data_IF_877921180325
#
_entry.id   IF_877921180325
#
_cell.length_a   1.000
_cell.length_b   1.000
_cell.length_c   1.000
_cell.angle_alpha   90.00
_cell.angle_beta   90.00
_cell.angle_gamma   90.00
#
_symmetry.space_group_name_H-M   'P 1'
#
loop_
_entity.id
_entity.type
_entity.pdbx_description
1 polymer ?
#
# COMPACT_ATOMS: atom_id res chain seq x y z
N UNK A 1 52.89 15.85 22.82
CA UNK A 1 52.18 14.58 23.62
C UNK A 1 51.03 14.08 23.02
N UNK A 2 50.68 14.02 21.66
CA UNK A 2 49.26 14.26 21.18
C UNK A 2 49.08 13.06 20.30
N UNK A 3 50.29 11.73 20.02
CA UNK A 3 50.29 10.89 19.45
C UNK A 3 50.11 9.67 19.76
N UNK A 4 50.26 9.20 21.07
CA UNK A 4 49.88 8.08 21.94
C UNK A 4 48.08 8.03 21.97
N UNK A 5 47.33 9.06 21.98
CA UNK A 5 46.00 8.25 22.34
C UNK A 5 45.69 7.86 21.40
N UNK A 6 45.68 8.56 19.84
CA UNK A 6 45.40 7.63 18.71
C UNK A 6 45.72 5.98 18.65
N UNK A 7 46.77 5.60 19.37
CA UNK A 7 47.25 3.84 18.95
C UNK A 7 46.34 3.32 19.81
N UNK A 8 45.66 3.72 21.06
CA UNK A 8 44.88 3.11 21.87
C UNK A 8 43.50 2.81 21.40
N UNK A 9 42.68 3.42 20.81
CA UNK A 9 41.48 3.47 20.37
C UNK A 9 41.55 2.47 19.29
N UNK A 10 42.70 2.11 18.25
CA UNK A 10 42.43 1.20 17.30
C UNK A 10 43.06 -0.38 17.94
N UNK A 11 43.82 -0.62 19.28
CA UNK A 11 43.55 -1.46 19.97
C UNK A 11 42.99 -2.30 20.68
N UNK A 12 41.89 -1.48 21.55
CA UNK A 12 40.75 -1.74 22.29
C UNK A 12 39.05 -2.06 21.08
N UNK A 13 39.53 -1.66 19.97
CA UNK A 13 38.27 -2.67 19.47
C UNK A 13 38.65 -4.11 18.78
N UNK A 14 39.99 -4.16 19.10
CA UNK A 14 40.26 -6.08 18.55
C UNK A 14 40.16 -6.64 19.60
N UNK A 15 39.90 -5.97 20.74
CA UNK A 15 39.47 -7.16 21.81
C UNK A 15 38.06 -7.84 22.20
N UNK A 16 37.26 -7.25 21.33
CA UNK A 16 35.40 -8.03 21.56
C UNK A 16 35.57 -8.77 20.60
N UNK A 17 35.99 -9.38 19.74
CA UNK A 17 36.17 -10.55 18.43
C UNK A 17 36.12 -11.31 19.30
N UNK A 18 35.37 -12.67 19.29
CA UNK A 18 35.63 -13.91 19.17
C UNK A 18 37.30 -14.60 18.73
N UNK A 19 37.39 -15.55 18.93
CA UNK A 19 38.73 -16.09 18.50
C UNK A 19 38.11 -16.66 16.69
N UNK A 20 39.19 -15.75 16.01
CA UNK A 20 38.35 -15.57 14.40
C UNK A 20 38.85 -17.82 13.77
N UNK A 21 37.13 -18.27 14.15
CA UNK A 21 37.43 -19.06 13.20
C UNK A 21 38.03 -19.34 11.50
N UNK A 22 38.78 -19.80 10.89
CA UNK A 22 39.60 -19.31 9.88
C UNK A 22 37.91 -20.30 9.13
N UNK A 23 37.53 -18.93 8.05
CA UNK A 23 36.63 -19.34 7.13
C UNK A 23 37.04 -20.27 5.96
N UNK A 24 35.65 -21.08 5.69
CA UNK A 24 35.77 -21.93 4.55
C UNK A 24 35.72 -21.20 3.07
N UNK A 25 36.38 -21.55 2.31
CA UNK A 25 35.90 -20.88 0.65
C UNK A 25 36.62 -21.89 -0.32
N UNK A 26 36.36 -21.68 -1.47
CA UNK A 26 36.53 -22.32 -3.12
C UNK A 26 36.90 -21.87 -4.21
N UNK A 27 37.22 -21.70 -5.09
CA UNK A 27 37.37 -21.34 -6.22
C UNK A 27 38.22 -20.43 -6.51
N UNK A 28 38.13 -18.92 -6.47
CA UNK A 28 38.84 -17.97 -6.83
C UNK A 28 39.44 -17.40 -5.45
N UNK A 29 39.21 -18.41 -4.38
CA UNK A 29 39.92 -17.90 -2.91
C UNK A 29 40.62 -18.71 -2.93
N UNK A 30 41.54 -17.65 -1.93
CA UNK A 30 41.52 -16.38 -0.91
C UNK A 30 41.39 -15.29 -1.72
N UNK A 31 40.89 -14.06 -1.93
CA UNK A 31 40.82 -12.78 -2.12
C UNK A 31 42.40 -12.21 -2.48
N UNK A 32 42.62 -11.61 -3.68
CA UNK A 32 44.15 -11.06 -3.86
C UNK A 32 44.55 -10.50 -2.17
N UNK A 33 45.56 -9.99 -1.91
CA UNK A 33 46.11 -9.33 -1.07
C UNK A 33 46.65 -8.17 -0.99
N UNK A 34 46.58 -8.02 -3.03
CA UNK A 34 46.48 -6.49 -3.11
C UNK A 34 45.73 -6.41 -4.47
N UNK A 35 45.05 -5.43 -5.13
CA UNK A 35 44.77 -5.29 -6.22
C UNK A 35 43.04 -5.93 -6.10
N UNK A 36 42.36 -6.12 -7.56
CA UNK A 36 41.10 -6.69 -7.62
C UNK A 36 40.88 -8.30 -7.30
N UNK A 37 39.75 -8.42 -6.64
CA UNK A 37 39.37 -9.86 -6.67
C UNK A 37 38.29 -10.38 -7.94
N UNK A 38 38.94 -11.01 -8.47
CA UNK A 38 38.15 -11.28 -10.06
C UNK A 38 38.05 -13.09 -9.80
N UNK A 39 36.14 -12.59 -9.99
CA UNK A 39 35.52 -14.50 -9.29
C UNK A 39 35.29 -14.72 -11.70
N UNK A 40 35.81 -15.82 -11.87
CA UNK A 40 35.59 -16.33 -13.76
C UNK A 40 35.46 -18.18 -12.79
N UNK A 41 35.80 -18.33 -11.55
CA UNK A 41 35.09 -19.49 -11.54
C UNK A 41 34.22 -19.72 -10.32
N UNK A 42 32.78 -19.97 -9.96
CA UNK A 42 32.03 -20.60 -8.99
C UNK A 42 32.97 -20.41 -7.54
N UNK A 43 32.46 -19.49 -6.81
CA UNK A 43 33.35 -19.10 -5.63
C UNK A 43 32.71 -19.32 -4.00
N UNK A 44 32.97 -19.47 -3.17
CA UNK A 44 32.69 -19.55 -2.04
C UNK A 44 33.09 -18.99 -0.79
N UNK A 45 32.90 -18.35 0.14
CA UNK A 45 33.38 -18.23 1.07
C UNK A 45 32.52 -18.04 2.34
N UNK A 46 33.20 -18.28 3.26
CA UNK A 46 32.21 -17.91 4.69
C UNK A 46 32.45 -17.93 5.57
N UNK A 47 32.02 -18.00 7.23
CA UNK A 47 32.49 -17.09 8.39
C UNK A 47 34.01 -16.32 8.77
N UNK A 48 34.05 -15.71 7.43
CA UNK A 48 34.77 -14.83 7.33
C UNK A 48 35.03 -13.51 7.56
N UNK A 49 36.16 -12.52 8.14
CA UNK A 49 35.74 -11.24 7.89
C UNK A 49 37.26 -10.52 6.49
N UNK A 50 36.64 -10.33 5.65
CA UNK A 50 37.36 -10.09 4.58
C UNK A 50 37.48 -8.62 4.17
N UNK A 51 38.71 -8.35 3.73
CA UNK A 51 39.10 -6.64 3.42
C UNK A 51 39.62 -7.04 1.91
N UNK A 52 39.05 -5.62 1.64
CA UNK A 52 39.35 -6.16 -0.22
C UNK A 52 40.10 -4.83 -0.58
N UNK A 53 41.17 -4.72 -1.23
CA UNK A 53 42.03 -3.17 -1.60
C UNK A 53 41.79 -2.92 -2.73
N UNK A 54 40.89 -3.69 -3.71
CA UNK A 54 40.70 -3.47 -4.62
C UNK A 54 39.03 -3.55 -4.83
N UNK A 55 38.81 -3.79 -6.33
CA UNK A 55 37.37 -4.19 -7.01
C UNK A 55 36.87 -5.81 -6.79
N UNK A 56 35.64 -6.60 -6.82
CA UNK A 56 35.00 -7.57 -6.46
C UNK A 56 34.31 -7.24 -8.21
N UNK A 57 34.43 -8.51 -8.93
CA UNK A 57 34.39 -8.37 -9.99
C UNK A 57 34.00 -9.77 -10.70
N UNK A 58 32.38 -9.79 -10.85
CA UNK A 58 32.22 -11.28 -10.57
C UNK A 58 32.05 -11.57 -12.15
N UNK A 59 32.41 -12.36 -13.11
CA UNK A 59 32.66 -12.29 -14.55
C UNK A 59 32.59 -13.36 -15.21
N UNK A 60 32.47 -13.36 -16.30
CA UNK A 60 32.71 -15.08 -17.33
C UNK A 60 31.25 -16.19 -17.04
N UNK A 61 30.27 -15.47 -16.04
CA UNK A 61 29.11 -16.48 -15.97
C UNK A 61 29.21 -16.89 -14.93
N UNK A 62 30.33 -16.34 -13.98
CA UNK A 62 30.79 -16.99 -12.66
C UNK A 62 29.75 -16.80 -11.22
N UNK A 63 29.96 -17.84 -10.21
CA UNK A 63 29.13 -17.38 -9.38
C UNK A 63 29.72 -16.13 -8.18
N UNK A 64 29.47 -15.73 -7.14
CA UNK A 64 30.24 -15.82 -6.18
C UNK A 64 28.91 -15.51 -4.92
N UNK A 65 29.77 -16.68 -3.48
CA UNK A 65 28.66 -16.83 -3.16
C UNK A 65 29.00 -16.43 -1.57
N UNK A 66 28.99 -15.49 -0.81
CA UNK A 66 29.18 -15.38 0.55
C UNK A 66 28.45 -15.27 1.88
N UNK A 67 28.28 -16.33 2.22
CA UNK A 67 27.77 -16.87 3.57
C UNK A 67 28.13 -16.26 5.12
N UNK A 68 27.37 -15.41 6.08
CA UNK A 68 28.02 -15.00 7.49
C UNK A 68 29.58 -15.05 7.20
N UNK A 69 29.63 -13.32 6.22
CA UNK A 69 30.91 -12.83 5.89
C UNK A 69 30.97 -11.56 6.48
N UNK A 70 32.14 -10.98 6.89
CA UNK A 70 31.72 -9.33 7.19
C UNK A 70 32.96 -8.66 5.94
N UNK A 71 32.34 -8.50 4.90
CA UNK A 71 33.00 -7.97 3.64
C UNK A 71 33.32 -6.24 4.01
N UNK A 72 34.32 -5.96 3.88
CA UNK A 72 35.27 -4.38 3.71
C UNK A 72 35.85 -3.65 3.24
N UNK A 73 35.33 -3.17 2.20
CA UNK A 73 36.24 -2.62 1.03
C UNK A 73 36.82 -1.59 1.53
N UNK A 74 37.99 -1.53 1.63
CA UNK A 74 39.08 -0.24 1.69
C UNK A 74 39.34 0.88 0.65
N UNK A 75 37.92 1.24 -0.06
CA UNK A 75 38.02 2.45 -0.64
C UNK A 75 38.32 3.64 -0.19
N UNK A 76 38.83 4.60 -1.06
CA UNK A 76 39.11 6.06 -0.95
C UNK A 76 38.57 6.87 -2.08
N UNK A 77 37.78 8.38 -1.05
CA UNK A 77 37.63 9.25 -2.23
C UNK A 77 38.57 9.53 -3.57
N UNK A 78 39.63 8.76 -3.56
CA UNK A 78 40.80 9.12 -4.64
C UNK A 78 41.04 7.70 -6.08
N UNK A 79 40.43 6.75 -5.20
CA UNK A 79 40.26 5.28 -5.30
C UNK A 79 39.17 4.94 -5.55
N UNK A 80 38.02 4.62 -6.22
CA UNK A 80 36.81 4.31 -5.70
C UNK A 80 36.51 3.15 -5.92
N UNK A 81 36.82 1.92 -5.17
CA UNK A 81 36.59 0.58 -5.35
C UNK A 81 34.98 -0.07 -5.00
N UNK A 82 34.73 -0.92 -5.69
CA UNK A 82 33.49 -1.56 -5.34
C UNK A 82 32.85 -2.95 -6.05
N UNK A 83 32.26 -3.37 -5.89
CA UNK A 83 31.29 -4.38 -6.23
C UNK A 83 30.79 -4.44 -7.22
N UNK A 84 31.20 -5.15 -8.72
CA UNK A 84 30.60 -5.45 -9.88
C UNK A 84 29.99 -6.49 -10.36
N UNK A 85 28.98 -6.96 -10.93
CA UNK A 85 28.54 -8.02 -10.97
C UNK A 85 28.14 -7.88 -12.26
N UNK A 86 28.79 -8.64 -13.51
CA UNK A 86 28.77 -8.74 -15.01
C UNK A 86 26.65 -9.41 -15.45
N UNK A 87 26.83 -9.00 -16.50
CA UNK A 87 25.23 -9.77 -17.07
C UNK A 87 24.46 -10.80 -16.49
N UNK A 88 25.78 -11.54 -16.91
CA UNK A 88 25.10 -13.06 -17.11
C UNK A 88 26.04 -13.81 -15.55
N UNK A 89 26.48 -13.02 -14.77
CA UNK A 89 27.05 -13.46 -13.45
C UNK A 89 26.43 -13.63 -12.26
N UNK A 90 26.62 -13.82 -11.11
CA UNK A 90 25.80 -14.24 -10.04
C UNK A 90 26.24 -14.15 -8.71
N UNK A 91 25.62 -12.92 -8.13
CA UNK A 91 26.24 -12.78 -6.26
C UNK A 91 25.31 -12.66 -5.69
N UNK A 92 25.30 -14.01 -4.63
CA UNK A 92 24.78 -14.29 -3.24
C UNK A 92 25.25 -13.74 -2.27
N UNK A 93 24.34 -12.94 -1.75
CA UNK A 93 25.21 -13.14 0.21
C UNK A 93 24.16 -13.17 1.03
N UNK A 94 24.43 -13.82 2.13
CA UNK A 94 23.94 -14.57 3.02
C UNK A 94 23.73 -14.49 4.18
N UNK A 95 23.15 -13.57 5.45
CA UNK A 95 23.73 -13.68 6.21
C UNK A 95 24.94 -12.74 6.87
N UNK A 96 24.91 -11.74 5.95
CA UNK A 96 26.75 -11.27 5.95
C UNK A 96 26.43 -9.72 6.21
N UNK A 97 27.16 -8.69 6.36
CA UNK A 97 27.50 -7.75 6.86
C UNK A 97 28.79 -6.93 5.62
N UNK A 98 27.96 -5.92 4.08
CA UNK A 98 28.50 -5.22 3.65
C UNK A 98 29.10 -3.91 4.09
N UNK A 99 30.10 -3.27 4.26
CA UNK A 99 30.52 -1.89 4.14
C UNK A 99 31.90 -1.64 4.00
N UNK A 100 31.93 -0.66 4.38
CA UNK A 100 33.37 0.02 3.54
C UNK A 100 34.60 0.33 5.32
N UNK A 101 35.55 0.04 4.86
CA UNK A 101 36.97 0.30 5.79
C UNK A 101 37.35 2.15 5.94
N UNK A 102 37.15 2.25 4.77
CA UNK A 102 37.77 3.97 4.70
C UNK A 102 37.16 5.05 3.88
N UNK A 103 36.72 4.88 2.91
CA UNK A 103 35.85 5.52 2.31
C UNK A 103 34.60 5.21 1.35
N UNK A 104 33.52 5.40 1.11
CA UNK A 104 32.05 4.86 0.44
C UNK A 104 33.09 4.19 -1.10
N UNK A 105 32.06 2.96 -1.29
CA UNK A 105 32.25 2.22 -2.27
C UNK A 105 31.15 2.22 -3.48
N UNK A 106 31.50 1.35 -4.92
CA UNK A 106 30.41 1.45 -5.75
C UNK A 106 29.62 -0.17 -5.40
N UNK A 107 28.58 0.11 -6.03
CA UNK A 107 27.94 -1.78 -5.81
C UNK A 107 26.99 -1.48 -6.92
N UNK A 108 27.25 -2.45 -7.92
CA UNK A 108 26.58 -2.39 -9.13
C UNK A 108 26.45 -3.81 -9.40
N UNK A 109 25.31 -3.67 -10.16
CA UNK A 109 24.85 -5.22 -10.90
C UNK A 109 23.92 -4.57 -11.98
N UNK A 110 24.82 -5.83 -12.96
CA UNK A 110 23.95 -5.89 -14.27
C UNK A 110 23.45 -7.41 -14.64
N UNK A 111 24.03 -8.21 -13.59
CA UNK A 111 23.70 -9.67 -13.91
C UNK A 111 22.91 -9.87 -12.53
N UNK A 112 23.05 -11.17 -12.02
CA UNK A 112 21.88 -11.87 -11.07
C UNK A 112 22.33 -11.39 -9.98
N UNK A 113 21.62 -11.35 -8.63
CA UNK A 113 21.95 -11.30 -7.13
C UNK A 113 20.77 -11.59 -6.12
N UNK A 114 21.55 -12.48 -5.67
CA UNK A 114 20.56 -12.68 -4.53
C UNK A 114 21.10 -11.94 -3.09
N UNK A 115 20.19 -11.68 -2.55
CA UNK A 115 21.21 -10.64 -0.78
C UNK A 115 19.84 -10.85 0.13
N UNK A 116 20.34 -11.71 0.97
CA UNK A 116 19.20 -12.15 2.15
C UNK A 116 19.65 -12.27 3.70
N UNK A 117 19.01 -11.51 4.48
CA UNK A 117 19.58 -11.73 5.33
C UNK A 117 20.19 -10.89 6.18
N UNK A 118 21.00 -9.69 5.36
CA UNK A 118 21.87 -9.12 5.17
C UNK A 118 21.90 -7.79 5.63
N UNK A 119 23.48 -7.27 5.93
CA UNK A 119 23.48 -5.57 6.12
C UNK A 119 24.19 -4.76 4.75
N UNK A 120 23.73 -3.80 4.38
CA UNK A 120 24.98 -3.22 3.31
C UNK A 120 24.85 -1.63 3.69
N UNK A 121 25.74 -1.31 3.73
CA UNK A 121 26.09 0.22 4.66
C UNK A 121 27.05 1.17 3.64
N UNK A 122 27.34 1.80 3.97
CA UNK A 122 28.10 3.19 3.78
C UNK A 122 28.49 3.32 2.12
N UNK A 123 27.77 2.91 1.32
CA UNK A 123 27.95 2.70 -0.18
C UNK A 123 28.25 4.12 -0.76
N UNK A 124 28.63 4.81 -1.87
CA UNK A 124 28.78 5.89 -2.66
C UNK A 124 27.67 6.37 -3.17
N UNK A 125 26.87 5.46 -3.68
CA UNK A 125 25.27 5.80 -4.02
C UNK A 125 24.02 4.86 -4.14
N UNK A 126 24.57 3.45 -3.47
CA UNK A 126 23.26 2.94 -3.27
C UNK A 126 23.73 1.47 -4.29
N UNK A 127 22.69 0.40 -4.15
CA UNK A 127 22.70 -0.75 -4.65
C UNK A 127 22.18 -0.40 -6.12
N UNK A 128 22.83 -0.55 -7.01
CA UNK A 128 22.78 -0.07 -8.40
C UNK A 128 22.55 -1.26 -9.45
N UNK A 129 21.19 -0.92 -9.85
CA UNK A 129 20.50 -2.36 -10.66
C UNK A 129 20.42 -1.89 -11.89
N UNK A 130 20.60 -2.49 -13.09
CA UNK A 130 20.78 -2.14 -14.46
C UNK A 130 19.83 -3.51 -15.06
N UNK A 131 20.21 -4.74 -14.95
CA UNK A 131 19.91 -5.81 -15.13
C UNK A 131 19.49 -6.97 -14.34
N UNK A 132 19.08 -8.08 -14.94
CA UNK A 132 19.15 -9.27 -14.07
C UNK A 132 18.03 -9.76 -13.14
N UNK A 133 18.01 -10.84 -12.52
CA UNK A 133 17.07 -11.95 -11.61
C UNK A 133 17.50 -10.82 -10.80
N UNK A 134 17.13 -10.01 -9.82
CA UNK A 134 17.26 -9.59 -8.42
C UNK A 134 16.44 -9.89 -7.53
N UNK A 135 17.27 -10.23 -6.08
CA UNK A 135 15.80 -10.32 -5.30
C UNK A 135 16.91 -9.98 -4.18
N UNK A 136 16.48 -8.91 -3.46
CA UNK A 136 16.57 -8.67 -1.93
C UNK A 136 15.67 -8.85 -0.54
N UNK A 137 16.25 -9.60 -0.07
CA UNK A 137 14.97 -9.50 1.13
C UNK A 137 15.85 -9.56 2.45
N UNK A 138 14.53 -9.27 3.34
CA UNK A 138 15.10 -9.05 4.64
C UNK A 138 16.76 -8.18 5.26
N UNK A 139 16.77 -7.67 4.32
CA UNK A 139 17.98 -6.65 4.40
C UNK A 139 17.54 -5.44 5.12
N UNK A 140 18.89 -5.01 5.71
CA UNK A 140 18.72 -4.00 6.44
C UNK A 140 20.07 -2.59 5.34
N UNK A 141 19.46 -1.80 4.71
CA UNK A 141 20.43 -0.91 4.02
C UNK A 141 20.24 0.60 5.03
N UNK A 142 21.29 1.18 4.49
CA UNK A 142 21.64 2.57 5.23
C UNK A 142 22.81 3.02 4.56
N UNK A 143 23.07 4.54 4.92
CA UNK A 143 24.25 5.01 4.79
C UNK A 143 24.58 6.36 6.14
N UNK A 144 25.58 6.36 6.59
CA UNK A 144 25.94 7.58 7.52
C UNK A 144 26.49 8.41 6.63
N UNK A 145 27.18 8.35 5.19
CA UNK A 145 28.09 8.78 4.81
C UNK A 145 27.42 10.14 3.71
N UNK A 146 28.05 11.29 3.65
CA UNK A 146 27.74 12.44 3.09
C UNK A 146 27.24 12.27 1.39
N UNK A 147 27.67 11.11 0.64
CA UNK A 147 27.85 10.99 -0.84
C UNK A 147 26.34 10.59 -0.95
N UNK A 148 25.77 9.45 -0.23
CA UNK A 148 24.92 9.17 -0.65
C UNK A 148 23.68 9.39 -1.15
N UNK A 149 23.49 8.98 -2.82
CA UNK A 149 22.21 9.94 -3.10
C UNK A 149 20.62 8.86 -2.99
N UNK A 150 21.40 7.47 -2.75
CA UNK A 150 19.96 6.53 -2.62
C UNK A 150 20.05 5.13 -2.04
N UNK A 151 19.74 4.55 -1.68
CA UNK A 151 19.81 2.78 -1.20
C UNK A 151 19.65 1.77 -2.29
N UNK A 152 18.45 2.08 -2.91
CA UNK A 152 18.66 1.03 -3.98
C UNK A 152 18.10 1.96 -5.42
N UNK A 153 18.93 2.14 -6.38
CA UNK A 153 18.16 2.25 -8.16
C UNK A 153 18.43 1.33 -9.10
N UNK A 154 17.03 1.41 -9.34
CA UNK A 154 16.36 0.40 -10.22
C UNK A 154 16.10 0.70 -11.73
N UNK A 155 16.63 0.16 -12.47
CA UNK A 155 16.49 0.48 -14.08
C UNK A 155 15.80 -1.04 -14.53
N UNK A 156 16.25 -2.26 -13.56
CA UNK A 156 15.44 -3.66 -14.29
C UNK A 156 14.27 -3.85 -13.39
N UNK A 157 14.03 -5.13 -13.32
CA UNK A 157 12.87 -5.16 -12.28
C UNK A 157 12.98 -6.63 -10.81
N UNK A 158 13.52 -6.15 -10.30
CA UNK A 158 14.06 -6.59 -9.43
C UNK A 158 12.74 -6.92 -8.20
N UNK A 159 12.65 -7.60 -7.30
CA UNK A 159 11.82 -7.96 -5.82
C UNK A 159 12.72 -7.60 -4.49
N UNK A 160 12.38 -6.80 -4.13
CA UNK A 160 12.39 -6.62 -2.89
C UNK A 160 11.11 -6.73 -1.64
N UNK A 161 11.91 -7.78 -0.76
CA UNK A 161 10.90 -8.49 0.07
C UNK A 161 11.75 -8.00 1.69
N UNK A 162 10.75 -7.25 2.49
CA UNK A 162 11.08 -7.66 3.85
C UNK A 162 11.87 -6.60 4.20
N UNK A 163 12.45 -5.55 3.56
CA UNK A 163 13.59 -4.73 3.57
C UNK A 163 13.32 -3.62 4.26
N UNK A 164 13.80 -3.34 5.87
CA UNK A 164 14.21 -1.97 6.07
C UNK A 164 15.51 -1.37 5.66
N UNK A 165 15.00 -0.35 4.81
CA UNK A 165 15.54 1.03 4.26
C UNK A 165 15.37 1.81 4.25
N UNK A 166 16.84 2.66 5.14
CA UNK A 166 16.66 3.92 6.12
C UNK A 166 17.73 5.08 6.07
N UNK A 167 17.89 6.02 6.83
CA UNK A 167 18.79 7.11 6.57
C UNK A 167 19.49 7.50 5.39
N UNK A 168 18.76 7.04 4.48
CA UNK A 168 19.24 8.06 3.06
C UNK A 168 18.76 8.60 2.22
N UNK A 169 19.72 9.70 1.62
CA UNK A 169 18.68 10.78 0.77
C UNK A 169 17.59 10.46 -0.27
N UNK A 170 17.51 9.70 -0.72
CA UNK A 170 16.46 8.65 -1.21
C UNK A 170 16.34 7.52 -0.71
N UNK A 171 15.31 6.78 -0.78
CA UNK A 171 15.24 5.24 0.17
C UNK A 171 15.69 4.51 -1.10
N UNK A 172 14.34 4.24 -2.32
CA UNK A 172 14.56 3.60 -3.49
C UNK A 172 14.34 4.58 -4.52
N UNK A 173 15.48 4.75 -5.58
CA UNK A 173 14.68 5.37 -7.17
C UNK A 173 14.59 3.94 -8.07
N UNK A 174 13.21 4.64 -8.86
CA UNK A 174 12.96 3.62 -9.71
C UNK A 174 13.81 4.90 -11.17
N UNK A 175 14.13 4.33 -11.78
CA UNK A 175 14.74 5.36 -13.31
C UNK A 175 14.46 4.42 -14.57
N UNK A 176 14.05 4.99 -15.98
CA UNK A 176 14.29 4.73 -17.13
C UNK A 176 13.30 3.39 -17.16
N UNK A 177 12.17 3.10 -16.81
CA UNK A 177 11.16 2.02 -16.92
C UNK A 177 11.20 1.02 -16.44
N UNK A 178 12.23 0.74 -15.37
CA UNK A 178 11.96 -0.03 -14.20
C UNK A 178 10.83 -0.29 -13.66
N UNK A 179 10.79 -1.85 -12.72
CA UNK A 179 9.68 -2.33 -12.79
C UNK A 179 9.60 -3.17 -11.36
N UNK A 180 10.00 -2.70 -10.46
CA UNK A 180 10.08 -3.52 -9.49
C UNK A 180 9.00 -3.61 -8.61
N UNK A 181 8.70 -4.88 -8.26
CA UNK A 181 7.44 -5.28 -6.76
C UNK A 181 8.63 -5.33 -5.13
N UNK A 182 8.12 -4.04 -5.06
CA UNK A 182 8.23 -4.08 -3.47
C UNK A 182 6.84 -4.51 -2.16
N UNK A 183 7.64 -5.26 -1.61
CA UNK A 183 6.44 -6.37 -0.79
C UNK A 183 7.14 -5.65 0.47
N UNK A 184 5.90 -5.40 1.83
CA UNK A 184 6.31 -5.28 3.65
C UNK A 184 7.28 -5.10 3.40
N UNK A 185 8.44 -3.78 3.36
CA UNK A 185 9.17 -3.05 3.37
C UNK A 185 9.23 -2.23 4.25
N UNK A 186 9.75 -1.34 4.99
CA UNK A 186 10.04 -0.94 6.17
C UNK A 186 11.08 0.58 5.35
N UNK A 187 10.54 1.62 4.85
CA UNK A 187 11.06 2.68 4.05
C UNK A 187 11.14 3.94 4.62
N UNK A 188 12.35 4.58 5.90
CA UNK A 188 11.92 5.41 6.89
C UNK A 188 12.83 6.11 6.72
N UNK A 189 13.36 7.73 7.55
CA UNK A 189 14.08 8.57 7.92
C UNK A 189 15.19 8.70 6.85
N UNK A 190 14.23 8.96 5.36
CA UNK A 190 14.96 9.09 4.29
C UNK A 190 14.85 10.84 4.04
N UNK A 191 15.15 11.22 2.87
CA UNK A 191 14.54 12.56 2.66
C UNK A 191 13.35 12.39 1.43
N UNK A 192 13.54 10.99 0.86
CA UNK A 192 12.31 10.36 0.45
C UNK A 192 12.30 9.11 0.09
N UNK A 193 10.84 8.15 0.60
CA UNK A 193 11.20 6.90 0.40
C UNK A 193 11.20 6.96 -0.77
N UNK A 194 10.26 6.77 -1.47
CA UNK A 194 10.36 6.22 -2.93
C UNK A 194 10.56 7.25 -3.79
N UNK A 195 11.20 7.10 -5.25
CA UNK A 195 11.15 7.96 -6.02
C UNK A 195 11.45 7.31 -7.27
N UNK A 196 10.38 7.79 -8.17
CA UNK A 196 10.31 7.28 -9.50
C UNK A 196 10.56 8.56 -10.85
N UNK A 197 12.03 8.55 -11.45
CA UNK A 197 12.42 9.56 -12.46
C UNK A 197 12.19 8.63 -13.78
N UNK A 198 11.63 9.49 -15.24
CA UNK A 198 11.29 8.98 -16.57
C UNK A 198 10.63 7.74 -16.56
N UNK A 199 9.07 7.58 -16.72
CA UNK A 199 8.43 6.73 -17.28
C UNK A 199 9.10 5.27 -16.33
N UNK A 200 9.00 5.11 -14.96
CA UNK A 200 9.28 4.26 -14.02
C UNK A 200 7.77 3.44 -13.49
N UNK A 201 7.98 1.76 -13.68
CA UNK A 201 6.79 1.00 -13.13
C UNK A 201 6.87 0.68 -12.18
N UNK A 202 5.92 0.62 -10.94
CA UNK A 202 6.51 -0.39 -9.63
C UNK A 202 5.08 -0.42 -9.40
N UNK A 203 4.90 -2.00 -8.61
CA UNK A 203 4.22 -2.49 -7.86
C UNK A 203 4.23 -2.40 -6.22
N UNK A 204 3.83 -1.62 -5.17
CA UNK A 204 4.21 -1.87 -4.31
C UNK A 204 2.47 -2.51 -3.21
N UNK A 205 3.19 -3.32 -2.24
CA UNK A 205 2.47 -4.25 -1.38
C UNK A 205 2.85 -4.10 0.02
N UNK A 206 1.57 -3.61 1.04
CA UNK A 206 2.17 -3.97 1.92
C UNK A 206 3.05 -3.37 2.93
N UNK A 207 3.56 -2.20 2.12
CA UNK A 207 4.83 -1.45 2.49
C UNK A 207 4.51 -0.39 3.66
N UNK A 208 5.63 -0.31 4.63
CA UNK A 208 5.70 1.18 5.44
C UNK A 208 6.45 1.99 5.51
N UNK A 209 5.94 3.22 4.74
CA UNK A 209 6.23 4.45 4.05
C UNK A 209 6.46 5.75 5.03
N UNK A 210 7.02 5.69 5.82
CA UNK A 210 7.01 7.09 6.99
C UNK A 210 8.20 7.94 7.62
N UNK A 211 7.98 8.85 7.97
CA UNK A 211 9.32 9.44 8.92
C UNK A 211 10.02 10.07 7.69
N UNK A 212 9.96 10.28 6.19
CA UNK A 212 10.53 10.82 5.66
C UNK A 212 10.79 12.51 5.51
N UNK A 213 11.68 12.90 5.01
CA UNK A 213 11.82 14.22 5.33
C UNK A 213 10.88 14.95 4.99
N UNK A 214 10.78 14.90 3.33
CA UNK A 214 10.11 15.51 1.96
C UNK A 214 9.29 14.80 1.09
N UNK A 215 9.02 13.85 1.44
CA UNK A 215 7.86 12.94 0.76
C UNK A 215 8.05 11.47 1.27
N UNK A 216 6.87 10.67 1.69
CA UNK A 216 6.76 9.21 1.28
C UNK A 216 6.89 8.75 0.30
N UNK A 217 6.21 8.95 -1.27
CA UNK A 217 6.67 8.74 -2.58
C UNK A 217 6.17 9.90 -3.94
N UNK A 218 7.10 9.99 -4.24
CA UNK A 218 7.26 10.92 -5.81
C UNK A 218 7.33 9.94 -6.74
N UNK A 219 6.48 10.88 -7.74
CA UNK A 219 6.43 9.73 -8.92
C UNK A 219 6.40 10.86 -10.47
N UNK A 220 7.39 10.65 -10.90
CA UNK A 220 7.69 11.58 -12.50
C UNK A 220 6.64 10.41 -13.85
N UNK A 221 5.75 11.01 -14.20
CA UNK A 221 5.72 10.07 -15.83
C UNK A 221 5.57 8.96 -15.83
N UNK A 222 5.29 8.29 -14.57
CA UNK A 222 5.31 7.01 -14.38
C UNK A 222 3.78 5.75 -14.17
N UNK A 223 3.57 4.65 -14.40
CA UNK A 223 2.56 4.07 -13.79
C UNK A 223 2.63 3.32 -12.47
N UNK A 224 1.86 3.50 -11.83
CA UNK A 224 2.14 2.83 -10.27
C UNK A 224 1.36 1.87 -9.32
N UNK A 225 1.19 1.01 -9.37
CA UNK A 225 -0.11 -0.11 -8.41
C UNK A 225 0.40 0.26 -7.17
N UNK A 226 -0.39 0.72 -6.22
CA UNK A 226 -0.74 0.30 -4.61
C UNK A 226 -1.41 -0.53 -3.86
N UNK A 227 -1.46 -1.45 -3.23
CA UNK A 227 -1.98 -2.07 -2.29
C UNK A 227 -1.64 -1.88 -1.11
N UNK A 228 -2.70 -1.91 -0.31
CA UNK A 228 -2.60 -2.33 1.42
C UNK A 228 -1.42 -1.54 1.83
N UNK A 229 -0.54 -0.06 1.36
CA UNK A 229 0.52 -0.10 1.77
C UNK A 229 0.03 1.72 3.27
N UNK A 230 1.06 1.71 4.23
CA UNK A 230 0.58 2.50 4.92
C UNK A 230 1.63 3.18 5.45
N UNK A 231 1.05 4.28 4.52
CA UNK A 231 2.22 5.78 4.28
C UNK A 231 1.55 7.31 5.42
N UNK A 232 2.85 7.47 5.86
CA UNK A 232 2.31 8.47 7.30
C UNK A 232 3.79 9.29 7.87
N UNK A 233 3.08 10.51 8.33
CA UNK A 233 4.05 11.32 8.85
C UNK A 233 5.63 11.62 7.79
N UNK A 234 5.38 11.70 6.40
CA UNK A 234 5.97 12.47 5.71
C UNK A 234 6.41 14.45 6.00
N UNK A 235 7.40 14.63 5.93
CA UNK A 235 7.49 16.44 5.70
C UNK A 235 7.33 17.04 4.67
N UNK A 236 6.35 16.11 3.75
CA UNK A 236 5.49 17.16 2.47
C UNK A 236 4.15 16.10 1.88
N UNK A 237 4.47 15.41 1.15
CA UNK A 237 3.18 14.23 0.78
C UNK A 237 3.57 13.20 1.07
N UNK A 238 2.43 12.43 1.29
CA UNK A 238 2.15 10.90 1.18
C UNK A 238 2.84 10.29 0.09
N UNK A 239 2.11 10.86 -0.96
CA UNK A 239 2.40 10.43 -2.67
C UNK A 239 1.45 11.91 -3.43
N UNK A 240 2.97 11.46 -4.31
CA UNK A 240 3.07 13.12 -5.11
C UNK A 240 2.96 12.54 -6.83
N UNK A 241 2.08 12.53 -7.89
CA UNK A 241 2.20 11.97 -9.03
C UNK A 241 2.26 13.50 -9.61
N UNK A 242 3.43 13.47 -10.37
CA UNK A 242 3.84 14.43 -11.77
C UNK A 242 3.42 13.81 -12.71
N UNK A 243 2.69 13.76 -14.01
CA UNK A 243 1.90 13.56 -14.23
C UNK A 243 1.97 11.68 -14.93
N UNK A 244 2.02 11.09 -13.69
CA UNK A 244 2.01 9.99 -13.43
C UNK A 244 0.36 9.04 -13.11
N UNK A 245 0.45 7.83 -13.84
CA UNK A 245 -0.87 7.42 -13.19
C UNK A 245 -1.18 6.30 -12.21
N UNK A 246 -1.77 6.20 -11.52
CA UNK A 246 -1.73 5.44 -10.12
C UNK A 246 -2.77 5.10 -9.55
N UNK A 247 -2.86 3.65 -9.69
CA UNK A 247 -3.81 2.76 -8.79
C UNK A 247 -3.70 2.55 -7.42
N UNK A 248 -4.65 3.03 -6.90
CA UNK A 248 -4.10 2.48 -4.89
C UNK A 248 -5.53 1.90 -4.88
N UNK A 249 -5.10 1.04 -3.95
CA UNK A 249 -6.25 -0.09 -3.10
C UNK A 249 -6.10 -0.08 -2.06
N UNK A 250 -6.80 -0.16 -0.62
CA UNK A 250 -6.76 -0.47 0.44
C UNK A 250 -5.75 0.07 1.30
N UNK A 251 -5.07 1.16 1.01
CA UNK A 251 -4.03 2.09 1.62
C UNK A 251 -4.24 2.94 2.89
N UNK A 252 -3.91 3.31 3.71
CA UNK A 252 -4.11 4.37 5.01
C UNK A 252 -3.39 5.29 4.83
N UNK A 253 -3.41 6.46 4.52
CA UNK A 253 -2.30 7.45 3.99
C UNK A 253 -2.46 8.70 5.57
N UNK A 254 -2.03 9.10 6.27
CA UNK A 254 -2.21 9.65 7.05
C UNK A 254 -1.16 10.50 7.84
N UNK A 255 -1.42 12.32 8.41
CA UNK A 255 -0.07 12.52 9.22
C UNK A 255 0.90 12.85 8.97
N UNK A 256 0.76 13.35 6.90
CA UNK A 256 1.81 13.66 6.14
C UNK A 256 1.79 15.58 6.25
N UNK A 257 2.77 16.29 6.39
CA UNK A 257 2.92 17.52 6.80
C UNK A 257 2.04 18.13 5.68
N UNK A 258 2.00 18.18 4.44
CA UNK A 258 1.32 18.74 3.63
C UNK A 258 0.34 18.20 3.04
N UNK A 259 0.01 17.36 2.53
CA UNK A 259 -1.09 16.48 1.61
C UNK A 259 -0.70 15.05 2.11
N UNK A 260 -1.73 14.46 2.30
CA UNK A 260 -1.64 13.22 1.51
C UNK A 260 -1.19 12.57 0.01
N UNK A 261 -2.04 13.09 -0.64
CA UNK A 261 -2.00 12.64 -2.04
C UNK A 261 -1.94 14.63 -2.60
N UNK A 262 -1.01 14.58 -3.71
CA UNK A 262 -0.43 15.46 -4.68
C UNK A 262 -0.58 15.14 -6.34
N UNK A 263 -1.45 15.50 -7.09
CA UNK A 263 -1.25 14.92 -8.21
C UNK A 263 -1.46 16.18 -9.12
N UNK A 264 -0.40 15.95 -10.32
CA UNK A 264 -0.56 16.82 -11.41
C UNK A 264 -0.45 16.19 -12.44
N UNK A 265 -1.38 17.05 -13.70
CA UNK A 265 -1.53 16.39 -14.71
C UNK A 265 -1.91 15.25 -15.44
N UNK A 266 -2.46 14.32 -14.61
CA UNK A 266 -2.60 12.52 -15.21
C UNK A 266 -3.42 12.38 -13.70
N UNK A 267 -4.48 11.38 -14.47
CA UNK A 267 -5.75 10.90 -13.57
C UNK A 267 -5.03 9.57 -12.36
N UNK A 268 -5.43 10.28 -10.93
CA UNK A 268 -5.20 9.30 -9.88
C UNK A 268 -6.63 8.34 -9.79
N UNK A 269 -6.23 7.42 -9.07
CA UNK A 269 -7.75 6.35 -8.85
C UNK A 269 -6.86 5.80 -7.47
N UNK A 270 -8.28 5.90 -6.14
CA UNK A 270 -8.15 5.49 -5.45
C UNK A 270 -9.63 4.73 -5.10
N UNK A 271 -9.47 3.58 -4.50
CA UNK A 271 -10.29 2.43 -4.67
C UNK A 271 -10.13 2.05 -3.05
N UNK A 272 -10.97 2.44 -1.76
CA UNK A 272 -10.80 1.77 -0.44
C UNK A 272 -9.89 2.23 0.28
N UNK A 273 -9.11 3.67 0.28
CA UNK A 273 -8.22 4.07 0.83
C UNK A 273 -8.99 5.07 1.70
N UNK A 274 -7.92 5.05 2.96
CA UNK A 274 -8.30 5.71 4.20
C UNK A 274 -7.36 6.67 4.46
N UNK A 275 -7.90 8.02 4.21
CA UNK A 275 -7.18 9.28 4.61
C UNK A 275 -7.57 9.72 6.17
N UNK A 276 -6.57 9.98 6.92
CA UNK A 276 -6.62 10.65 8.21
C UNK A 276 -5.46 11.89 8.42
N UNK A 277 -6.21 12.97 9.01
CA UNK A 277 -5.42 14.59 8.65
C UNK A 277 -4.42 14.81 7.91
N UNK A 278 -4.85 13.98 6.60
CA UNK A 278 -4.26 14.68 5.11
C UNK A 278 -5.67 15.13 4.63
N UNK A 279 -4.81 16.13 3.93
CA UNK A 279 -5.60 16.70 2.05
C UNK A 279 -5.36 16.30 1.28
N UNK A 280 -6.14 16.36 0.30
CA UNK A 280 -6.46 16.21 -1.52
C UNK A 280 -5.61 16.90 -2.21
N UNK A 281 -4.94 17.05 -2.81
CA UNK A 281 -4.51 18.58 -3.55
C UNK A 281 -4.25 18.01 -5.42
N UNK A 282 -4.79 18.21 -6.05
CA UNK A 282 -4.80 18.28 -7.57
C UNK A 282 -4.64 19.41 -8.43
N UNK A 283 -3.79 19.59 -9.18
CA UNK A 283 -3.38 20.56 -10.49
C UNK A 283 -3.83 20.19 -11.60
N UNK A 284 -4.25 20.66 -12.36
CA UNK A 284 -4.48 19.88 -14.01
C UNK A 284 -4.87 18.10 -14.37
N UNK A 285 -4.83 17.31 -12.71
CA UNK A 285 -4.80 16.08 -13.14
C UNK A 285 -6.54 15.82 -12.86
N UNK A 286 -6.73 14.08 -12.60
CA UNK A 286 -8.16 14.14 -11.53
C UNK A 286 -7.69 13.07 -10.65
N UNK A 287 -8.55 13.42 -9.51
CA UNK A 287 -8.22 12.66 -8.16
C UNK A 287 -9.86 12.04 -8.30
N UNK A 288 -9.83 10.80 -8.39
CA UNK A 288 -10.93 9.81 -8.17
C UNK A 288 -11.21 9.06 -6.77
N UNK A 289 -12.05 9.18 -5.95
CA UNK A 289 -11.94 7.84 -4.44
C UNK A 289 -13.46 7.45 -4.36
N UNK A 290 -13.42 6.35 -4.75
CA UNK A 290 -14.34 4.92 -4.49
C UNK A 290 -14.51 4.03 -3.65
N UNK A 291 -15.13 3.13 -3.43
CA UNK A 291 -15.05 2.52 -1.99
C UNK A 291 -16.35 1.38 -2.57
N UNK A 292 -16.09 -0.10 -2.64
CA UNK A 292 -16.67 -0.97 -2.96
C UNK A 292 -17.76 -0.97 -1.43
N UNK A 293 -18.72 -1.06 -2.13
CA UNK A 293 -20.16 -0.66 -0.88
C UNK A 293 -20.66 -1.97 -0.61
N UNK A 294 -21.17 -2.62 0.22
CA UNK A 294 -21.81 -3.57 0.54
C UNK A 294 -23.31 -3.78 0.67
N UNK A 295 -23.82 -3.48 -0.32
CA UNK A 295 -25.64 -2.77 0.65
C UNK A 295 -26.71 -4.79 1.29
N UNK A 296 -27.12 -4.54 2.08
CA UNK A 296 -27.93 -5.92 3.01
C UNK A 296 -29.10 -5.04 3.07
N UNK A 297 -30.06 -5.86 2.89
CA UNK A 297 -31.75 -5.67 3.43
C UNK A 297 -32.40 -6.44 4.53
N UNK A 298 -32.51 -6.34 5.93
CA UNK A 298 -33.35 -6.78 6.65
C UNK A 298 -34.32 -6.85 6.96
N UNK A 299 -35.46 -7.75 7.20
CA UNK A 299 -36.20 -7.49 7.74
C UNK A 299 -36.71 -6.78 9.80
N UNK A 300 -38.36 -6.98 9.88
CA UNK A 300 -37.98 -6.39 11.24
C UNK A 300 -37.60 -7.55 12.73
N UNK A 301 -37.28 -8.67 11.90
CA UNK A 301 -36.56 -9.90 12.77
C UNK A 301 -35.03 -9.90 12.68
N UNK A 302 -34.73 -9.21 11.65
CA UNK A 302 -33.38 -9.29 11.60
C UNK A 302 -32.98 -10.77 10.58
N UNK A 303 -33.75 -10.86 9.75
CA UNK A 303 -33.88 -11.75 8.42
C UNK A 303 -33.07 -11.20 7.17
N UNK A 304 -32.09 -11.42 6.49
CA UNK A 304 -31.74 -11.07 5.39
C UNK A 304 -32.55 -10.89 4.22
N UNK A 305 -32.99 -10.01 3.07
CA UNK A 305 -34.11 -10.00 2.25
C UNK A 305 -33.52 -10.60 0.87
N UNK A 306 -33.85 -11.27 0.27
CA UNK A 306 -33.70 -11.74 -0.78
C UNK A 306 -34.33 -10.60 -1.68
N UNK A 307 -33.67 -10.62 -3.48
CA UNK A 307 -34.39 -10.17 -4.54
C UNK A 307 -35.27 -8.63 -4.20
N UNK A 308 -34.34 -7.54 -3.03
CA UNK A 308 -35.37 -6.30 -3.04
C UNK A 308 -34.59 -5.25 -4.14
N UNK A 309 -35.52 -4.70 -4.66
CA UNK A 309 -35.10 -3.48 -5.69
C UNK A 309 -34.58 -2.28 -4.52
N UNK A 310 -33.38 -1.92 -5.26
CA UNK A 310 -32.17 -0.75 -4.09
C UNK A 310 -32.04 0.34 -5.64
N UNK A 311 -32.98 1.40 -5.26
CA UNK A 311 -32.03 2.97 -6.17
C UNK A 311 -31.04 3.70 -4.95
N UNK A 312 -30.02 4.15 -5.48
CA UNK A 312 -29.20 4.63 -5.30
C UNK A 312 -29.12 6.14 -5.07
N UNK A 313 -29.02 7.26 -4.78
CA UNK A 313 -28.84 8.36 -5.42
C UNK A 313 -27.43 9.21 -4.42
N UNK A 314 -26.53 9.73 -5.19
CA UNK A 314 -25.85 10.47 -4.49
C UNK A 314 -26.31 12.12 -3.85
N UNK A 315 -25.60 12.64 -3.01
CA UNK A 315 -25.88 13.58 -2.46
C UNK A 315 -26.48 14.62 -3.13
N UNK A 316 -26.28 14.98 -4.41
CA UNK A 316 -26.98 15.55 -5.36
C UNK A 316 -28.25 15.45 -5.96
N UNK A 317 -28.64 13.96 -5.55
CA UNK A 317 -30.15 13.47 -6.02
C UNK A 317 -29.96 12.64 -7.13
N UNK A 318 -28.78 12.73 -7.67
CA UNK A 318 -28.79 11.45 -9.58
C UNK A 318 -28.72 10.08 -8.88
N UNK A 319 -29.11 9.92 -9.88
CA UNK A 319 -29.03 7.89 -9.45
C UNK A 319 -27.87 7.32 -9.49
N UNK A 320 -27.30 7.08 -9.20
CA UNK A 320 -25.84 6.39 -8.91
C UNK A 320 -26.02 4.96 -9.43
N UNK A 321 -26.94 3.90 -9.15
CA UNK A 321 -27.21 2.58 -9.69
C UNK A 321 -28.83 2.45 -9.66
N UNK A 322 -29.65 1.67 -10.02
CA UNK A 322 -30.51 1.15 -9.40
C UNK A 322 -31.13 -0.29 -10.12
N UNK A 323 -31.62 -1.14 -9.24
CA UNK A 323 -31.86 -2.60 -9.30
C UNK A 323 -32.02 -3.77 -8.27
N UNK A 324 -32.10 -5.07 -8.65
CA UNK A 324 -32.08 -5.85 -7.47
C UNK A 324 -30.83 -6.35 -6.97
N UNK A 325 -30.85 -6.88 -5.27
CA UNK A 325 -30.01 -7.68 -4.89
C UNK A 325 -29.88 -8.92 -5.35
N UNK A 326 -28.49 -9.70 -5.29
CA UNK A 326 -28.30 -10.65 -5.75
C UNK A 326 -28.23 -11.40 -4.68
N UNK A 327 -29.01 -12.42 -4.72
CA UNK A 327 -29.64 -13.15 -3.33
C UNK A 327 -29.94 -11.92 -2.52
N UNK A 328 -28.98 -12.18 -1.24
CA UNK A 328 -29.21 -11.65 -0.13
C UNK A 328 -28.56 -10.30 0.04
N UNK A 329 -27.49 -9.37 -0.94
CA UNK A 329 -26.35 -8.86 -1.28
C UNK A 329 -26.14 -7.86 -2.11
N UNK A 330 -26.14 -7.02 -2.37
CA UNK A 330 -25.24 -5.97 -4.32
C UNK A 330 -24.35 -5.81 -3.48
N UNK A 331 -23.18 -5.84 -3.93
CA UNK A 331 -21.91 -4.87 -3.79
C UNK A 331 -21.44 -3.96 -5.15
N UNK A 332 -21.48 -3.11 -4.84
CA UNK A 332 -21.28 -1.71 -5.81
C UNK A 332 -20.06 -0.42 -5.53
N UNK A 333 -19.61 -0.62 -6.56
CA UNK A 333 -18.41 0.82 -6.93
C UNK A 333 -18.86 1.60 -6.43
N UNK A 334 -18.63 2.75 -5.35
CA UNK A 334 -19.67 3.80 -5.39
C UNK A 334 -18.41 5.38 -5.24
N UNK A 335 -18.85 6.15 -5.79
CA UNK A 335 -17.88 7.11 -5.79
C UNK A 335 -17.80 7.97 -4.67
N UNK A 336 -16.76 8.46 -3.67
CA UNK A 336 -17.38 9.29 -2.46
C UNK A 336 -16.82 11.01 -3.35
N UNK A 337 -16.02 11.16 -3.76
CA UNK A 337 -15.29 11.97 -4.23
C UNK A 337 -14.12 12.18 -4.99
N UNK A 338 -14.74 13.36 -5.98
CA UNK A 338 -13.62 13.56 -7.25
C UNK A 338 -13.25 14.76 -7.24
N UNK A 339 -11.77 14.90 -7.52
CA UNK A 339 -11.05 16.45 -7.89
C UNK A 339 -11.08 16.33 -9.43
N UNK A 340 -11.43 17.28 -10.58
CA UNK A 340 -11.25 17.56 -11.68
C UNK A 340 -10.19 18.71 -11.60
N UNK A 341 -9.53 18.42 -13.27
CA UNK A 341 -8.43 19.08 -13.43
C UNK A 341 -8.31 20.69 -13.06
N UNK A 342 -9.68 20.73 -12.98
CA UNK A 342 -9.67 22.49 -13.03
C UNK A 342 -9.75 22.95 -11.36
N UNK A 343 -9.68 22.10 -10.64
CA UNK A 343 -9.58 22.12 -9.31
C UNK A 343 -11.20 21.99 -8.40
N UNK A 344 -12.36 21.62 -9.36
CA UNK A 344 -13.68 21.22 -9.03
C UNK A 344 -13.62 20.49 -8.16
N UNK A 345 -14.27 20.49 -7.01
CA UNK A 345 -14.52 19.22 -5.89
C UNK A 345 -15.63 19.01 -5.92
N UNK A 346 -16.18 17.56 -6.51
CA UNK A 346 -17.36 17.12 -6.10
C UNK A 346 -17.41 15.58 -5.27
N UNK A 347 -18.20 16.32 -4.18
CA UNK A 347 -18.70 15.06 -3.13
C UNK A 347 -19.58 15.01 -3.55
N UNK A 348 -19.95 12.97 -3.70
CA UNK A 348 -21.24 12.51 -3.65
C UNK A 348 -21.67 11.80 -2.54
N UNK A 349 -20.82 12.00 -0.99
CA UNK A 349 -21.12 11.22 -0.17
C UNK A 349 -22.37 12.65 0.67
N UNK A 350 -22.98 12.50 1.34
CA UNK A 350 -23.68 10.75 1.79
C UNK A 350 -24.79 10.79 0.95
N UNK A 351 -24.96 9.37 0.72
CA UNK A 351 -25.32 8.40 -0.18
C UNK A 351 -26.94 8.12 0.49
N UNK A 352 -28.38 8.31 -0.44
CA UNK A 352 -29.68 8.43 -0.52
C UNK A 352 -30.04 6.98 -0.65
N UNK A 353 -30.12 5.65 0.22
CA UNK A 353 -30.62 4.51 -0.75
C UNK A 353 -31.78 3.99 -0.46
N UNK A 354 -32.40 3.88 -1.31
CA UNK A 354 -34.04 3.23 -1.15
C UNK A 354 -33.92 1.82 -1.38
N UNK A 355 -34.89 1.60 -0.50
CA UNK A 355 -35.27 0.18 -0.87
C UNK A 355 -36.58 -0.51 -1.32
N UNK A 356 -37.16 -1.22 -1.97
CA UNK A 356 -38.44 -1.60 -2.27
C UNK A 356 -38.28 -3.03 -2.57
N UNK A 357 -39.30 -3.67 -1.59
CA UNK A 357 -40.02 -5.08 -1.81
C UNK A 357 -41.64 -5.12 -1.82
N UNK A 358 -41.97 -5.40 -3.22
CA UNK A 358 -43.54 -5.38 -3.83
C UNK A 358 -44.01 -3.57 -2.73
N UNK A 359 -44.58 -3.49 -2.06
CA UNK A 359 -45.49 -2.27 -1.64
C UNK A 359 -44.28 -1.79 -0.59
N UNK A 360 -43.67 -2.72 0.13
CA UNK A 360 -42.77 -2.21 1.30
C UNK A 360 -41.29 -0.95 0.52
N UNK A 361 -41.48 -0.38 1.38
CA UNK A 361 -40.49 1.03 0.78
C UNK A 361 -39.94 1.28 2.34
N UNK A 362 -38.44 1.16 2.06
CA UNK A 362 -37.86 2.05 3.11
C UNK A 362 -36.41 2.93 2.75
N UNK A 363 -36.24 3.92 3.37
CA UNK A 363 -34.87 4.76 3.01
C UNK A 363 -33.89 4.92 4.04
N UNK A 364 -32.49 5.00 3.72
CA UNK A 364 -31.57 5.45 4.69
C UNK A 364 -30.44 6.00 3.78
N UNK A 365 -30.30 7.00 4.83
CA UNK A 365 -28.41 7.72 4.34
C UNK A 365 -27.56 7.19 4.59
N UNK A 366 -26.15 7.10 3.80
CA UNK A 366 -24.99 6.22 3.46
C UNK A 366 -23.73 6.83 3.79
N UNK A 367 -23.05 7.02 5.17
CA UNK A 367 -21.66 7.93 4.79
C UNK A 367 -20.44 6.65 4.21
N UNK A 368 -20.30 6.82 3.39
CA UNK A 368 -19.42 5.21 3.15
C UNK A 368 -17.82 5.85 3.07
N UNK A 369 -17.53 7.09 3.88
CA UNK A 369 -16.31 7.35 4.34
C UNK A 369 -15.87 5.85 5.62
N UNK A 370 -16.77 5.45 6.18
CA UNK A 370 -16.80 4.94 7.45
C UNK A 370 -17.14 3.30 7.57
N UNK A 371 -17.62 3.43 6.68
CA UNK A 371 -19.35 2.23 6.60
C UNK A 371 -18.96 1.54 5.32
N UNK A 372 -18.14 0.23 4.75
CA UNK A 372 -17.64 -0.32 3.53
C UNK A 372 -18.97 -1.14 3.65
N UNK A 373 -20.34 -1.82 4.62
CA UNK A 373 -21.38 -2.09 4.46
C UNK A 373 -23.09 -1.18 5.05
N UNK A 374 -23.74 -1.19 4.40
CA UNK A 374 -24.98 -0.41 4.67
C UNK A 374 -26.08 -1.54 4.89
N UNK A 375 -26.64 -1.04 5.99
CA UNK A 375 -27.27 -2.25 6.71
C UNK A 375 -29.03 -1.29 6.63
N UNK A 376 -30.27 -1.75 6.19
CA UNK A 376 -31.21 -1.35 5.90
C UNK A 376 -32.54 -2.38 6.11
N UNK A 377 -33.00 -1.89 7.17
CA UNK A 377 -34.25 -2.64 7.76
C UNK A 377 -35.66 -2.40 7.09
N UNK A 378 -36.51 -3.42 6.07
CA UNK A 378 -37.38 -3.08 5.27
C UNK A 378 -38.49 -3.73 6.28
N UNK A 379 -39.40 -2.75 6.90
CA UNK A 379 -40.38 -3.28 7.69
C UNK A 379 -41.74 -4.07 6.59
N UNK A 380 -41.26 -5.24 6.92
CA UNK A 380 -42.18 -6.27 6.12
C UNK A 380 -43.66 -7.02 6.64
N UNK A 381 -44.21 -6.19 7.68
CA UNK A 381 -45.01 -6.50 8.76
C UNK A 381 -46.03 -6.06 7.67
N UNK A 382 -46.80 -6.86 7.22
CA UNK A 382 -48.47 -6.55 6.76
C UNK A 382 -48.77 -5.81 8.28
N UNK A 383 -48.94 -4.61 8.17
CA UNK A 383 -49.98 -4.50 9.36
C UNK A 383 -51.08 -4.88 9.14
N UNK A 384 -51.13 -6.15 9.45
CA UNK A 384 -52.79 -6.30 9.84
C UNK A 384 -53.38 -5.67 11.03
N UNK A 385 -54.30 -4.82 10.16
CA UNK A 385 -55.17 -4.24 10.94
C UNK A 385 -55.76 -5.44 11.03
N UNK A 386 -55.83 -6.12 12.48
CA UNK A 386 -57.33 -6.84 13.20
C UNK A 386 -57.94 -5.47 13.14
N UNK A 387 -58.82 -5.23 12.54
CA UNK A 387 -60.32 -4.90 12.71
C UNK A 387 -60.82 -5.78 13.94
N UNK A 388 -60.77 -4.95 14.91
CA UNK A 388 -60.73 -5.39 16.39
C UNK A 388 -62.40 -6.15 16.29
N UNK A 389 -62.41 -7.37 16.28
CA UNK A 389 -63.62 -8.18 15.97
C UNK A 389 -64.78 -8.01 16.63
N UNK A 390 -64.72 -7.26 18.03
CA UNK A 390 -65.49 -6.20 18.34
C UNK A 390 -66.07 -4.72 17.58
N UNK A 391 -65.27 -4.16 16.77
CA UNK A 391 -65.72 -2.78 15.70
C UNK A 391 -66.76 -3.45 14.84
N UNK A 392 -65.73 -4.82 13.98
CA UNK A 392 -66.92 -4.90 13.37
C UNK A 392 -68.05 -5.65 13.67
N UNK A 393 -68.06 -6.40 15.06
CA UNK A 393 -69.56 -6.80 15.52
C UNK A 393 -70.57 -5.85 16.44
N UNK A 394 -69.63 -4.59 16.68
CA UNK A 394 -70.93 -3.34 17.32
C UNK A 394 -71.39 -2.63 15.97
N UNK A 395 -70.75 -2.82 14.51
CA UNK A 395 -71.16 -2.52 13.65
C UNK A 395 -72.22 -3.60 13.15
N UNK A 396 -72.22 -4.91 13.34
CA UNK A 396 -73.21 -5.86 12.65
C UNK A 396 -73.83 -5.49 14.11
N UNK A 397 -74.35 -5.32 15.12
CA UNK A 397 -74.85 -5.10 16.44
C UNK A 397 -75.62 -3.69 16.49
N UNK A 398 -75.47 -3.01 15.51
CA UNK A 398 -76.33 -2.01 15.71
C UNK A 398 -77.04 -1.75 14.39
N UNK A 399 -76.53 -2.55 13.16
CA UNK A 399 -77.47 -2.83 12.12
C UNK A 399 -78.35 -3.96 12.01
N UNK A 400 -78.54 -5.22 13.08
CA UNK A 400 -79.27 -6.04 13.78
C UNK A 400 -80.12 -4.71 14.37
N UNK A 401 -80.11 -3.97 15.53
CA UNK A 401 -80.99 -3.38 16.05
C UNK A 401 -81.91 -2.24 15.45
N UNK A 402 -81.10 -1.80 13.95
CA UNK A 402 -82.06 -0.90 12.88
C UNK A 402 -82.79 -2.11 12.35
N UNK A 403 -82.34 -2.45 11.89
CA UNK A 403 -83.10 -4.16 11.23
C UNK A 403 -84.71 -4.31 12.21
N UNK A 404 -84.04 -4.53 13.24
CA UNK A 404 -85.24 -5.06 14.76
C UNK A 404 -86.40 -4.16 14.63
N UNK A 405 -86.14 -3.03 14.70
CA UNK A 405 -86.93 -1.29 14.60
C UNK A 405 -87.39 -1.32 13.25
N UNK A 406 -87.04 -1.27 12.24
CA UNK A 406 -87.99 -1.29 10.89
C UNK A 406 -88.89 -2.31 10.98
N UNK A 407 -88.64 -3.48 11.44
CA UNK A 407 -89.49 -4.30 11.08
C UNK A 407 -90.65 -4.97 12.52
N UNK A 408 -90.11 -4.04 13.42
CA UNK A 408 -91.51 -3.64 14.45
C UNK A 408 -92.11 -2.68 14.12
N UNK A 409 -91.56 -1.52 13.52
CA UNK A 409 -92.53 -0.70 12.43
C UNK A 409 -93.53 -1.23 11.90
N UNK A 410 -92.76 -1.68 10.83
CA UNK A 410 -93.58 -2.68 9.79
C UNK A 410 -94.96 -3.00 10.63
N UNK A 411 -94.52 -4.28 11.40
CA UNK A 411 -95.69 -4.89 12.42
C UNK A 411 -96.99 -4.01 12.95
N UNK A 412 -96.54 -2.92 13.39
CA UNK A 412 -97.49 -1.66 14.18
C UNK A 412 -97.66 -1.21 13.27
N UNK A 413 -97.53 -0.69 12.02
CA UNK A 413 -98.47 -0.12 11.20
C UNK A 413 -99.50 -1.38 10.76
N UNK A 414 -99.06 -2.26 10.50
CA UNK A 414 -100.26 -3.42 9.39
C UNK A 414 -100.76 -3.50 10.68
N UNK A 415 -100.46 -3.80 12.03
CA UNK A 415 -101.47 -3.76 13.03
C UNK A 415 -102.98 -2.90 13.23
N UNK A 416 -102.47 -1.79 12.97
CA UNK A 416 -103.53 -0.63 13.34
C UNK A 416 -104.11 -0.38 11.52
N UNK A 417 -104.15 -0.82 11.19
CA UNK A 417 -104.52 -0.81 9.71
C UNK A 417 -105.89 -2.38 8.91
N UNK A 418 -106.48 -2.91 10.40
CA UNK A 418 -106.85 -4.17 10.28
C UNK A 418 -107.57 -3.44 11.74
#
# INVERSE_FOLDING_TARGET
MCIIISAIFFFDLMIIFPPFTQGDGYGDYPPATDGDWIIENDTYVSEEVIVIEGNIEVKNNATLTLENVTLMINSTTKNIHGIYVDGNSTLNVYNSDITNLSGPYIFFVDGNMTLESSTVSNMMFGIDIEYGDVYIANCSIFSNNQYNQYGVRINGSPILFNNYIHSLHRGIVINYGGAPILINNTITLNNYGVVSVAFGFATLIGNNISNNELGGISIELGYFWFQNNTIFSNGGFGINGDHASINATGNLIYDNERWGIFSWGAPIFHKNNTFQKNGLQNDQGNILLQWDVLFRVFDHNNEELKDVNLTIYDSHGNVMWSGETIGNIRALQLREYEILGDGTELVHTPFTVKVRKGTFTNSTTADIRNNMEVRIVLNTEKKEYKFPFWGLMVVLGVWLIVLVMVIIGAIVTIKNRK
#
